data_IF_140489613273
#
_entry.id   IF_140489613273
#
_cell.length_a   1.000
_cell.length_b   1.000
_cell.length_c   1.000
_cell.angle_alpha   90.00
_cell.angle_beta   90.00
_cell.angle_gamma   90.00
#
_symmetry.space_group_name_H-M   'P 1'
#
loop_
_entity.id
_entity.type
_entity.pdbx_description
1 polymer ?
#
# COMPACT_ATOMS: atom_id res chain seq x y z
N UNK A 1 -9.04 2.83 13.94
CA UNK A 1 -9.02 2.29 12.76
C UNK A 1 -7.76 1.21 12.42
N UNK A 2 -7.36 0.50 11.87
CA UNK A 2 -5.94 -0.56 11.91
C UNK A 2 -5.23 -0.23 10.61
N UNK A 3 -4.48 -0.49 10.50
CA UNK A 3 -3.37 -0.08 9.51
C UNK A 3 -3.30 -1.96 8.95
N UNK A 4 -3.59 -1.94 7.93
CA UNK A 4 -2.73 -3.13 6.59
C UNK A 4 -2.14 -2.79 5.86
N UNK A 5 -1.29 -3.66 5.66
CA UNK A 5 -1.05 -3.66 3.92
C UNK A 5 -0.99 -4.93 3.59
N UNK A 6 -1.48 -4.67 1.94
CA UNK A 6 -2.02 -5.78 1.04
C UNK A 6 -1.55 -6.23 0.37
N UNK A 7 -0.57 -7.01 -0.51
CA UNK A 7 0.00 -7.64 -0.76
C UNK A 7 -0.88 -8.03 -2.64
N UNK A 8 -0.24 -7.56 -3.71
CA UNK A 8 -1.23 -7.97 -4.60
C UNK A 8 -0.22 -8.13 -6.08
N UNK A 9 -0.66 -9.50 -6.60
CA UNK A 9 -0.58 -9.69 -7.73
C UNK A 9 -1.20 -9.16 -9.20
N UNK A 10 -0.52 -9.31 -10.20
CA UNK A 10 -1.12 -8.92 -11.44
C UNK A 10 -0.38 -8.97 -12.47
N UNK A 11 -1.07 -9.39 -14.05
CA UNK A 11 -0.48 -8.99 -15.54
C UNK A 11 -0.60 -8.51 -15.73
N UNK A 12 0.06 -7.36 -16.30
CA UNK A 12 0.05 -6.10 -17.29
C UNK A 12 0.40 -6.21 -18.59
N UNK A 13 -0.54 -6.90 -19.44
CA UNK A 13 -0.63 -6.94 -20.81
C UNK A 13 0.44 -6.25 -21.50
N UNK A 14 0.33 -4.47 -21.44
CA UNK A 14 0.70 -3.65 -21.93
C UNK A 14 2.16 -3.87 -21.61
N UNK A 15 2.88 -4.34 -21.26
CA UNK A 15 4.33 -4.66 -20.60
C UNK A 15 4.81 -6.00 -20.70
N UNK A 16 5.54 -6.34 -21.69
CA UNK A 16 6.04 -7.26 -21.81
C UNK A 16 5.13 -8.82 -22.46
N UNK A 17 3.72 -7.99 -22.59
CA UNK A 17 2.32 -8.91 -23.10
C UNK A 17 2.35 -10.04 -21.81
N UNK A 18 2.33 -9.28 -20.76
CA UNK A 18 2.05 -9.58 -19.08
C UNK A 18 2.74 -10.91 -19.37
N UNK A 19 3.96 -11.47 -19.59
CA UNK A 19 4.88 -12.69 -19.53
C UNK A 19 4.98 -12.57 -17.88
N UNK A 20 5.49 -11.42 -17.32
CA UNK A 20 6.04 -11.50 -16.28
C UNK A 20 4.74 -11.10 -15.35
N UNK A 21 4.34 -11.62 -13.89
CA UNK A 21 3.70 -11.15 -12.46
C UNK A 21 4.11 -10.12 -12.24
N UNK A 22 3.31 -8.80 -11.93
CA UNK A 22 4.06 -7.63 -10.65
C UNK A 22 3.55 -7.64 -9.99
N UNK A 23 3.71 -7.12 -8.78
CA UNK A 23 3.25 -7.34 -7.57
C UNK A 23 3.23 -5.96 -6.89
N UNK A 24 2.47 -5.08 -6.32
CA UNK A 24 1.99 -4.38 -5.34
C UNK A 24 2.14 -4.34 -4.19
N UNK A 25 2.23 -3.29 -3.38
CA UNK A 25 1.60 -3.02 -2.37
C UNK A 25 0.87 -1.98 -1.59
N UNK A 26 -0.01 -2.23 -1.03
CA UNK A 26 -1.40 -1.36 -1.01
C UNK A 26 -1.12 -1.43 0.55
N UNK A 27 -1.37 -0.18 0.91
CA UNK A 27 -1.96 0.91 2.67
C UNK A 27 -2.82 0.59 2.50
N UNK A 28 -4.07 0.37 3.88
CA UNK A 28 -5.36 0.30 3.90
C UNK A 28 -5.51 0.64 5.28
N UNK A 29 -6.36 1.58 5.47
CA UNK A 29 -7.09 2.34 7.07
C UNK A 29 -8.10 1.35 6.94
N UNK A 30 -8.61 0.24 7.90
CA UNK A 30 -9.36 -0.34 7.98
C UNK A 30 -10.28 -0.34 9.25
N UNK A 31 -11.81 -1.25 9.54
CA UNK A 31 -11.94 -1.85 10.88
C UNK A 31 -11.26 -3.15 11.06
N UNK A 32 -11.45 -3.55 10.18
CA UNK A 32 -10.91 -5.25 10.59
C UNK A 32 -10.78 -5.80 9.11
N UNK A 33 -9.72 -6.99 9.27
CA UNK A 33 -9.19 -7.49 7.75
C UNK A 33 -9.83 -7.70 6.55
N UNK A 34 -11.68 -7.88 6.69
CA UNK A 34 -12.55 -8.30 5.69
C UNK A 34 -12.73 -6.83 5.09
N UNK A 35 -12.97 -5.75 5.91
CA UNK A 35 -12.99 -4.38 5.24
C UNK A 35 -12.04 -4.06 4.70
N UNK A 36 -10.69 -4.29 5.00
CA UNK A 36 -9.49 -3.88 4.67
C UNK A 36 -8.91 -4.37 2.80
N UNK A 37 -10.01 -6.10 2.90
CA UNK A 37 -10.04 -6.05 1.84
C UNK A 37 -10.84 -5.90 0.59
N UNK A 38 -12.06 -5.54 0.79
CA UNK A 38 -13.18 -5.03 0.84
C UNK A 38 -12.89 -3.92 -0.10
N UNK A 39 -12.16 -3.33 0.52
CA UNK A 39 -11.57 -1.67 0.09
C UNK A 39 -10.81 -1.71 -1.02
N UNK A 40 -10.08 -2.51 -1.13
CA UNK A 40 -9.17 -2.89 -2.45
C UNK A 40 -9.34 -3.20 -3.15
N UNK A 41 -10.29 -4.16 -3.41
CA UNK A 41 -11.07 -4.86 -4.77
C UNK A 41 -12.17 -4.00 -5.47
N UNK A 42 -12.56 -2.81 -4.38
CA UNK A 42 -13.22 -1.86 -5.58
C UNK A 42 -12.26 -0.69 -5.78
N UNK A 43 -11.10 -0.78 -5.83
CA UNK A 43 -10.08 0.49 -6.08
C UNK A 43 -9.99 -0.07 -7.66
N UNK A 44 -10.62 0.87 -8.72
CA UNK A 44 -10.38 1.24 -9.90
C UNK A 44 -9.11 0.53 -10.74
N UNK A 45 -7.99 0.55 -9.99
CA UNK A 45 -6.95 0.47 -9.91
C UNK A 45 -6.53 -1.34 -10.27
N UNK A 46 -7.38 -2.18 -9.11
CA UNK A 46 -7.45 -3.36 -8.29
C UNK A 46 -8.64 -4.32 -9.94
N UNK A 47 -9.40 -3.32 -10.51
CA UNK A 47 -10.23 -3.93 -11.05
C UNK A 47 -10.21 -4.21 -12.50
N UNK A 48 -9.25 -3.08 -12.82
CA UNK A 48 -8.70 -2.82 -14.51
C UNK A 48 -7.60 -4.07 -14.59
N UNK A 49 -6.61 -4.00 -13.52
CA UNK A 49 -5.49 -4.63 -13.35
C UNK A 49 -5.92 -6.19 -13.67
N UNK A 50 -6.95 -6.82 -13.15
CA UNK A 50 -7.81 -7.72 -12.57
C UNK A 50 -7.20 -8.63 -11.60
N UNK A 51 -6.41 -7.81 -10.72
CA UNK A 51 -5.73 -7.75 -9.79
C UNK A 51 -5.94 -9.14 -8.57
N UNK A 52 -5.25 -10.01 -7.92
CA UNK A 52 -5.35 -10.61 -6.93
C UNK A 52 -4.98 -10.50 -5.65
N UNK A 53 -5.26 -10.82 -4.26
CA UNK A 53 -4.53 -10.72 -3.58
C UNK A 53 -3.46 -11.49 -2.99
N UNK A 54 -2.55 -11.70 -2.62
CA UNK A 54 -1.46 -12.87 -2.16
C UNK A 54 -1.47 -12.62 -0.70
N UNK A 55 -1.44 -11.77 0.06
CA UNK A 55 -1.39 -11.34 1.19
C UNK A 55 -1.88 -10.06 1.54
N UNK A 56 -2.33 -10.39 3.35
CA UNK A 56 -2.60 -9.40 4.28
C UNK A 56 -2.15 -9.43 5.29
N UNK A 57 -1.50 -8.51 6.01
CA UNK A 57 -1.09 -8.05 7.52
C UNK A 57 -1.23 -6.64 7.81
N UNK A 58 -1.95 -7.10 9.24
CA UNK A 58 -2.36 -5.88 10.20
C UNK A 58 -0.81 -5.67 10.30
N UNK A 59 -0.88 -4.37 10.80
CA UNK A 59 0.54 -3.63 11.15
C UNK A 59 -0.07 -2.92 12.24
N UNK A 60 -0.11 -3.36 13.83
CA UNK A 60 -0.19 -2.98 14.74
C UNK A 60 1.06 -2.14 15.45
N UNK A 61 2.13 -2.29 15.38
CA UNK A 61 3.61 -2.21 15.89
C UNK A 61 4.76 -2.24 14.99
N UNK A 62 5.33 -1.43 14.84
CA UNK A 62 6.91 -1.64 13.88
C UNK A 62 7.89 -0.87 15.52
N UNK A 63 9.03 -1.93 15.55
CA UNK A 63 10.34 -1.37 16.00
C UNK A 63 10.15 -1.40 17.65
N UNK A 64 9.11 -1.92 17.77
CA UNK A 64 8.52 -1.42 19.22
C UNK A 64 7.49 0.05 19.61
N UNK A 65 7.26 0.44 18.42
CA UNK A 65 6.35 1.65 18.07
C UNK A 65 4.96 1.12 17.98
N UNK A 66 3.87 1.50 18.51
CA UNK A 66 2.53 1.19 18.27
C UNK A 66 1.62 2.34 17.68
N UNK A 67 1.17 1.60 16.22
CA UNK A 67 0.71 2.80 15.45
C UNK A 67 -0.53 3.01 15.55
N UNK A 68 -1.36 4.27 16.24
CA UNK A 68 -2.43 4.43 16.23
C UNK A 68 -3.04 5.42 15.01
N UNK A 69 -3.98 4.92 14.24
CA UNK A 69 -4.77 6.03 13.45
C UNK A 69 -5.63 6.87 14.10
N UNK A 70 -5.51 8.04 13.54
CA UNK A 70 -6.36 9.15 13.42
C UNK A 70 -7.13 9.66 12.33
N UNK A 71 -8.00 9.71 12.48
CA UNK A 71 -9.04 10.57 10.99
C UNK A 71 -9.13 11.95 11.73
N UNK A 72 -8.23 12.19 9.73
CA UNK A 72 -7.75 13.89 9.95
C UNK A 72 -8.98 14.26 8.45
N UNK A 73 -9.46 15.21 8.70
CA UNK A 73 -10.36 16.05 7.50
C UNK A 73 -10.02 16.61 6.58
N UNK A 74 -8.53 16.85 6.43
CA UNK A 74 -7.40 17.12 5.46
C UNK A 74 -7.31 15.87 4.31
N UNK A 75 -6.54 16.56 3.32
CA UNK A 75 -6.21 15.74 2.04
C UNK A 75 -5.24 14.88 2.64
N UNK A 76 -4.37 13.77 2.40
CA UNK A 76 -3.72 12.62 2.32
C UNK A 76 -2.14 13.77 2.18
N UNK A 77 -1.03 13.91 3.43
CA UNK A 77 0.01 14.46 3.50
C UNK A 77 1.01 14.17 3.65
N UNK A 78 1.25 12.85 2.65
CA UNK A 78 2.39 11.47 2.34
C UNK A 78 3.20 12.96 2.15
N UNK A 79 4.72 12.45 2.34
CA UNK A 79 5.84 13.61 1.60
C UNK A 79 6.40 11.82 1.28
N UNK A 80 7.04 12.13 -0.28
CA UNK A 80 7.52 11.52 -1.49
C UNK A 80 9.04 12.07 -1.10
N UNK A 81 9.74 10.71 -0.92
CA UNK A 81 11.21 11.02 -1.54
C UNK A 81 11.74 10.20 -2.72
N UNK A 82 12.49 10.49 -3.68
CA UNK A 82 12.83 10.25 -5.10
C UNK A 82 14.07 9.32 -4.89
N UNK A 83 14.37 8.97 -5.51
CA UNK A 83 15.99 8.26 -5.92
C UNK A 83 17.22 8.87 -5.57
N UNK A 84 17.10 10.51 -5.92
CA UNK A 84 18.43 11.50 -5.75
C UNK A 84 18.21 11.97 -4.83
N UNK A 85 17.07 12.69 -3.59
CA UNK A 85 16.42 12.83 -2.55
C UNK A 85 17.43 11.96 -1.55
N UNK A 86 17.02 10.57 -1.49
CA UNK A 86 17.30 9.43 -1.14
C UNK A 86 18.59 9.26 -1.20
N UNK A 87 19.24 8.88 -2.27
CA UNK A 87 20.97 8.74 -2.63
C UNK A 87 21.39 9.92 -1.73
N UNK A 88 21.28 10.97 -1.65
CA UNK A 88 21.96 12.09 -1.08
C UNK A 88 21.66 12.97 0.52
N UNK A 89 20.85 11.89 0.75
CA UNK A 89 20.33 12.31 2.46
C UNK A 89 21.81 12.59 3.53
N UNK A 90 21.35 13.65 3.91
CA UNK A 90 22.47 13.95 4.89
C UNK A 90 21.78 14.49 6.33
N UNK A 91 22.11 13.69 7.55
CA UNK A 91 21.72 14.13 8.56
C UNK A 91 21.46 15.31 8.41
N UNK A 92 20.54 16.20 9.24
CA UNK A 92 19.91 17.86 9.45
C UNK A 92 21.18 17.50 10.51
N UNK A 93 21.66 18.87 10.59
CA UNK A 93 22.68 19.29 12.01
C UNK A 93 22.03 19.57 12.65
#
# INVERSE_FOLDING_TARGET
MKLFLIHTGYYNKTLDDGFYEQHSNIFVAAKDVYSAREKVKKRKIYIDNKMHIDGIQEIKNIDGYDIKLSKDKSNQKNKIYNHYQVRFLKKSL
#
